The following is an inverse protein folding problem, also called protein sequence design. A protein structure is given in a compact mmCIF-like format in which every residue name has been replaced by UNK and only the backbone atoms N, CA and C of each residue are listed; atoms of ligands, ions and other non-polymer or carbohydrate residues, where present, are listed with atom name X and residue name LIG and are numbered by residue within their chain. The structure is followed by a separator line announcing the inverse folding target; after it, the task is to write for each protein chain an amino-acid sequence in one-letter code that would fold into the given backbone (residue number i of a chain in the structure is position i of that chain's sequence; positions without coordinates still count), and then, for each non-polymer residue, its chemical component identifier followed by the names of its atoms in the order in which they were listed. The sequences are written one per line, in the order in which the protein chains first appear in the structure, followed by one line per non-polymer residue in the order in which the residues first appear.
data_IF_595919165126
#
_entry.id   IF_595919165126
#
_cell.length_a   1.000
_cell.length_b   1.000
_cell.length_c   1.000
_cell.angle_alpha   90.00
_cell.angle_beta   90.00
_cell.angle_gamma   90.00
#
_symmetry.space_group_name_H-M   'P 1'
#
loop_
_entity.id
_entity.type
_entity.pdbx_description
1 polymer ?
#
# COMPACT_ATOMS: atom_id res chain seq x y z
N UNK A 1 0.76 -22.52 6.73
CA UNK A 1 0.28 -21.73 5.33
C UNK A 1 1.16 -22.30 4.49
N UNK A 2 -0.09 -22.76 3.15
CA UNK A 2 0.77 -23.28 2.64
C UNK A 2 1.07 -21.92 1.39
N UNK A 3 2.18 -21.94 0.69
CA UNK A 3 2.55 -20.71 -0.15
C UNK A 3 1.76 -20.38 -1.30
N UNK A 4 0.93 -19.81 -0.91
CA UNK A 4 0.67 -19.35 -2.27
C UNK A 4 1.28 -18.38 -3.43
N UNK A 5 1.76 -18.89 -4.53
CA UNK A 5 2.91 -18.18 -5.08
C UNK A 5 3.83 -18.76 -6.16
N UNK A 6 4.14 -18.66 -7.37
CA UNK A 6 5.23 -19.49 -8.15
C UNK A 6 6.28 -19.93 -7.33
N UNK A 7 6.86 -20.98 -7.44
CA UNK A 7 7.93 -21.34 -6.40
C UNK A 7 9.42 -20.02 -7.05
N UNK A 8 9.41 -19.87 -7.62
CA UNK A 8 10.15 -18.70 -8.20
C UNK A 8 10.23 -17.72 -7.41
N UNK A 9 8.94 -17.11 -7.31
CA UNK A 9 8.57 -16.01 -7.07
C UNK A 9 8.78 -15.73 -5.16
N UNK A 10 8.49 -17.45 -4.56
CA UNK A 10 9.17 -17.34 -3.09
C UNK A 10 10.55 -17.60 -2.82
N UNK A 11 11.31 -18.30 -3.84
CA UNK A 11 12.57 -18.10 -3.76
C UNK A 11 13.46 -16.84 -3.95
N UNK A 12 12.30 -16.33 -4.57
CA UNK A 12 13.27 -14.70 -4.64
C UNK A 12 12.37 -13.31 -3.99
N UNK A 13 11.62 -13.79 -3.17
CA UNK A 13 11.12 -12.96 -2.19
C UNK A 13 12.36 -12.42 -1.42
N UNK A 14 13.20 -12.77 -0.26
CA UNK A 14 14.05 -12.64 0.30
C UNK A 14 14.99 -11.70 -0.43
N UNK A 15 15.57 -11.91 -1.61
CA UNK A 15 15.92 -10.61 -2.47
C UNK A 15 14.89 -9.67 -3.11
N UNK A 16 14.32 -9.57 -3.34
CA UNK A 16 12.99 -8.36 -3.35
C UNK A 16 12.41 -7.73 -2.27
N UNK A 17 12.71 -8.31 -1.04
CA UNK A 17 12.56 -7.95 0.37
C UNK A 17 13.66 -7.77 1.01
N UNK A 18 14.34 -6.61 0.99
CA UNK A 18 15.62 -6.90 1.54
C UNK A 18 15.55 -6.41 3.60
N UNK A 19 16.05 -6.96 4.36
CA UNK A 19 16.14 -6.32 6.17
C UNK A 19 17.61 -6.39 6.02
N UNK A 20 17.23 -5.01 7.18
CA UNK A 20 18.97 -4.63 7.52
C UNK A 20 18.52 -3.82 9.18
N UNK A 21 19.23 -4.18 9.99
CA UNK A 21 19.21 -4.06 11.62
C UNK A 21 20.36 -3.45 12.25
N UNK A 22 20.54 -1.97 12.17
CA UNK A 22 21.97 -0.97 12.79
C UNK A 22 21.41 -1.39 14.08
N UNK A 23 22.65 -1.31 14.81
CA UNK A 23 23.01 -1.50 16.15
C UNK A 23 22.67 -0.44 17.36
N UNK A 24 21.80 0.53 16.18
CA UNK A 24 20.87 1.67 17.11
C UNK A 24 19.64 1.26 17.03
N UNK A 25 19.22 0.22 17.27
CA UNK A 25 17.77 -0.63 17.14
C UNK A 25 16.72 0.22 15.80
N UNK A 26 17.37 0.53 15.09
CA UNK A 26 16.58 1.27 13.68
C UNK A 26 16.84 -0.48 12.82
N UNK A 27 15.97 -0.80 12.48
CA UNK A 27 15.39 -1.71 11.49
C UNK A 27 14.70 -1.41 10.60
N UNK A 28 15.15 -1.65 8.99
CA UNK A 28 15.41 -1.58 7.44
C UNK A 28 14.50 -2.04 6.80
N UNK A 29 12.92 -2.01 6.54
CA UNK A 29 12.98 -3.05 5.56
C UNK A 29 12.82 -2.06 3.92
N UNK A 30 13.06 -2.79 2.84
CA UNK A 30 13.38 -2.03 1.65
C UNK A 30 12.77 -3.00 0.47
N UNK A 31 12.04 -2.61 -0.28
CA UNK A 31 11.21 -2.89 -1.09
C UNK A 31 12.20 -3.22 -2.49
N UNK A 32 12.52 -3.58 -2.62
CA UNK A 32 13.76 -4.16 -3.81
C UNK A 32 13.26 -5.17 -5.33
N UNK A 33 12.58 -4.26 -5.93
CA UNK A 33 12.27 -4.78 -7.25
C UNK A 33 12.22 -3.39 -7.95
N UNK A 34 12.96 -2.45 -8.40
CA UNK A 34 12.67 -1.41 -8.81
C UNK A 34 12.46 -1.30 -10.33
N UNK A 35 12.83 -2.10 -11.21
CA UNK A 35 12.49 -2.53 -12.64
C UNK A 35 11.11 -2.36 -12.89
N UNK A 36 10.42 -2.66 -11.53
CA UNK A 36 8.73 -2.87 -11.60
C UNK A 36 8.18 -2.02 -10.89
N UNK A 37 8.96 -0.97 -10.48
CA UNK A 37 8.43 0.27 -9.14
C UNK A 37 7.79 -0.79 -8.29
N UNK A 38 8.58 -1.33 -7.60
CA UNK A 38 8.61 -2.20 -6.84
C UNK A 38 6.97 -2.54 -6.40
N UNK A 39 5.93 -3.14 -7.41
CA UNK A 39 5.20 -3.60 -7.35
C UNK A 39 5.12 -5.09 -6.59
N UNK A 40 4.10 -4.86 -5.59
CA UNK A 40 4.15 -6.08 -4.81
C UNK A 40 3.46 -7.41 -4.85
N UNK A 41 4.30 -8.45 -5.39
CA UNK A 41 4.11 -10.02 -5.24
C UNK A 41 3.42 -10.97 -3.69
N UNK A 42 2.38 -11.79 -4.43
CA UNK A 42 2.11 -12.60 -2.86
C UNK A 42 3.12 -12.84 -1.98
N UNK A 43 4.75 -13.37 -2.17
CA UNK A 43 5.44 -13.59 -1.71
C UNK A 43 6.06 -12.33 -1.55
N UNK A 44 6.74 -11.18 -2.00
CA UNK A 44 6.88 -9.71 -1.32
C UNK A 44 5.74 -9.61 0.10
N UNK A 45 4.68 -9.54 -0.55
CA UNK A 45 3.79 -9.10 0.80
C UNK A 45 3.82 -10.06 1.96
N UNK A 46 3.68 -11.26 2.00
CA UNK A 46 4.11 -12.41 2.96
C UNK A 46 5.79 -12.48 3.71
N UNK A 47 6.52 -11.87 2.97
CA UNK A 47 8.11 -11.54 3.45
C UNK A 47 7.76 -10.42 4.43
N UNK A 48 7.35 -8.95 3.51
CA UNK A 48 7.38 -7.86 4.08
C UNK A 48 6.64 -8.17 5.70
N UNK A 49 5.04 -8.91 5.82
CA UNK A 49 4.69 -8.95 7.05
C UNK A 49 5.54 -10.07 8.04
N UNK A 50 5.95 -10.88 7.24
CA UNK A 50 7.13 -11.84 8.36
C UNK A 50 8.05 -10.90 9.23
N UNK A 51 8.68 -9.98 8.20
CA UNK A 51 9.58 -8.96 8.69
C UNK A 51 9.22 -7.66 9.75
N UNK A 52 7.68 -7.29 9.36
CA UNK A 52 7.37 -6.31 10.50
C UNK A 52 6.94 -7.35 11.67
N UNK A 53 6.77 -8.22 11.36
CA UNK A 53 6.43 -9.54 13.36
C UNK A 53 7.53 -9.97 13.44
N UNK A 54 8.65 -10.19 13.25
CA UNK A 54 9.87 -9.97 13.37
C UNK A 54 10.70 -8.86 13.80
N UNK A 55 10.68 -7.74 13.48
CA UNK A 55 10.59 -6.64 14.27
C UNK A 55 9.94 -6.69 15.58
N UNK A 56 8.77 -6.53 15.50
CA UNK A 56 7.73 -6.86 16.87
C UNK A 56 8.15 -7.53 17.71
N UNK A 57 8.80 -8.50 17.32
CA UNK A 57 9.11 -9.90 18.63
C UNK A 57 10.68 -9.39 19.39
N UNK A 58 11.43 -8.48 18.14
CA UNK A 58 12.67 -8.51 18.87
C UNK A 58 12.83 -7.22 19.40
N UNK A 59 13.27 -7.36 20.81
CA UNK A 59 13.65 -6.39 21.87
C UNK A 59 14.60 -5.23 21.79
N UNK A 60 15.73 -5.26 20.76
CA UNK A 60 16.40 -4.54 20.34
C UNK A 60 15.98 -3.70 19.30
N UNK A 61 14.97 -4.13 18.60
CA UNK A 61 14.25 -3.39 17.81
C UNK A 61 13.66 -2.44 17.75
N UNK A 62 13.68 -1.10 17.52
CA UNK A 62 13.13 0.66 18.31
C UNK A 62 12.16 0.82 17.42
N UNK A 63 12.83 0.93 16.04
CA UNK A 63 12.04 1.91 15.18
C UNK A 63 12.13 0.88 14.13
N UNK A 64 11.07 1.02 13.39
CA UNK A 64 10.87 0.17 11.44
C UNK A 64 11.05 1.29 10.40
N UNK A 65 11.79 1.09 9.37
CA UNK A 65 11.76 2.19 8.78
C UNK A 65 11.77 1.39 7.20
N UNK A 66 10.63 1.69 6.97
CA UNK A 66 10.00 0.88 5.18
C UNK A 66 10.29 1.68 3.81
N UNK A 67 11.21 1.17 3.41
CA UNK A 67 11.64 1.79 2.07
C UNK A 67 11.39 1.10 0.48
N UNK A 68 11.88 1.80 -0.20
CA UNK A 68 11.79 0.96 -1.76
C UNK A 68 12.95 1.81 -2.28
N UNK A 69 13.41 0.75 -3.21
CA UNK A 69 14.74 1.64 -3.93
C UNK A 69 14.06 1.42 -5.33
N UNK A 70 14.99 2.63 -6.03
CA UNK A 70 15.13 2.68 -7.62
C UNK A 70 14.12 3.83 -7.62
N UNK A 71 13.11 4.51 -8.44
CA UNK A 71 12.13 5.29 -8.94
C UNK A 71 11.21 5.34 -8.16
N UNK A 72 10.66 4.74 -7.23
CA UNK A 72 9.14 4.65 -6.98
C UNK A 72 9.41 3.32 -5.47
N UNK A 73 8.40 4.47 -4.46
CA UNK A 73 8.62 3.54 -3.58
C UNK A 73 7.74 2.35 -3.78
N UNK A 74 6.10 2.63 -4.09
CA UNK A 74 5.50 1.40 -5.01
C UNK A 74 4.74 1.40 -5.43
N UNK A 75 4.10 0.82 -6.57
CA UNK A 75 3.01 1.03 -7.19
C UNK A 75 1.58 0.05 -7.00
N UNK A 76 1.76 -0.62 -6.00
CA UNK A 76 0.84 -1.83 -5.84
C UNK A 76 1.07 -3.09 -5.61
N UNK A 77 0.05 -3.57 -6.06
CA UNK A 77 0.21 -5.29 -6.79
C UNK A 77 0.56 -5.38 -7.84
N UNK A 78 1.49 -6.22 -8.06
CA UNK A 78 1.78 -6.54 -9.20
C UNK A 78 0.69 -7.68 -9.89
N UNK A 79 0.31 -7.17 -11.19
CA UNK A 79 -0.89 -6.98 -12.12
C UNK A 79 -1.19 -8.78 -12.35
N UNK A 80 0.52 -8.46 -13.29
CA UNK A 80 0.72 -10.05 -13.88
C UNK A 80 0.34 -11.18 -12.78
N UNK A 81 0.44 -10.95 -11.67
CA UNK A 81 0.86 -12.06 -11.03
C UNK A 81 -0.51 -13.40 -10.84
N UNK A 82 -0.48 -14.42 -10.89
CA UNK A 82 -1.68 -14.99 -11.08
C UNK A 82 -2.57 -15.04 -9.75
N UNK A 83 -3.46 -14.32 -9.55
CA UNK A 83 -4.23 -14.24 -8.18
C UNK A 83 -5.07 -15.41 -8.22
N UNK A 84 -4.63 -16.90 -8.06
CA UNK A 84 -5.24 -17.99 -7.99
C UNK A 84 -5.62 -19.21 -8.96
N UNK A 85 -4.59 -18.74 -10.07
CA UNK A 85 -4.26 -19.88 -10.75
C UNK A 85 -4.04 -21.03 -10.56
N UNK A 86 -4.34 -21.85 -10.91
CA UNK A 86 -4.05 -23.56 -10.34
C UNK A 86 -2.82 -23.75 -11.04
N UNK A 87 -2.55 -24.31 -9.88
CA UNK A 87 -1.76 -25.55 -9.99
C UNK A 87 -2.35 -26.80 -10.80
N UNK A 88 -1.43 -27.82 -11.30
CA UNK A 88 -2.24 -28.43 -12.60
C UNK A 88 -3.28 -29.61 -11.31
N UNK A 89 -3.95 -29.85 -11.97
CA UNK A 89 -5.09 -31.03 -10.71
C UNK A 89 -5.69 -30.49 -9.43
N UNK A 90 -5.78 -29.09 -9.33
CA UNK A 90 -6.26 -28.41 -8.26
C UNK A 90 -7.71 -27.66 -8.45
N UNK A 91 -8.91 -28.46 -8.05
CA UNK A 91 -10.20 -27.58 -8.58
C UNK A 91 -10.40 -25.93 -8.48
N UNK A 92 -11.11 -25.71 -9.11
CA UNK A 92 -11.05 -24.13 -9.21
C UNK A 92 -11.57 -23.23 -7.91
N UNK A 93 -11.15 -22.84 -7.46
CA UNK A 93 -11.78 -22.06 -5.98
C UNK A 93 -12.90 -21.19 -6.85
N UNK A 94 -14.30 -21.05 -6.09
CA UNK A 94 -14.81 -20.35 -6.41
C UNK A 94 -14.25 -18.58 -6.50
N UNK A 95 -14.84 -18.09 -7.35
CA UNK A 95 -14.54 -16.27 -7.20
C UNK A 95 -14.39 -15.81 -5.60
N UNK A 96 -16.02 -16.38 -5.23
CA UNK A 96 -16.23 -15.73 -4.24
C UNK A 96 -15.21 -16.18 -2.91
N UNK A 97 -14.36 -17.17 -3.06
CA UNK A 97 -13.71 -17.56 -2.03
C UNK A 97 -12.01 -17.07 -2.63
N UNK A 98 -11.71 -17.12 -3.85
CA UNK A 98 -10.74 -16.75 -3.99
C UNK A 98 -10.81 -14.73 -3.66
N UNK A 99 -11.76 -14.26 -3.64
CA UNK A 99 -11.70 -12.92 -3.35
C UNK A 99 -12.11 -12.43 -1.58
N UNK A 100 -12.47 -13.67 -0.80
CA UNK A 100 -12.66 -13.45 0.51
C UNK A 100 -10.85 -14.18 0.73
N UNK A 101 -10.53 -14.91 0.49
CA UNK A 101 -9.18 -15.15 0.81
C UNK A 101 -7.87 -14.00 0.27
N UNK A 102 -8.51 -13.19 -0.65
CA UNK A 102 -7.67 -12.36 -1.29
C UNK A 102 -7.81 -10.84 0.31
N UNK A 103 -9.20 -10.68 0.24
CA UNK A 103 -9.26 -9.92 1.31
C UNK A 103 -9.01 -10.23 2.73
N UNK A 104 -8.87 -11.05 3.53
CA UNK A 104 -8.59 -12.15 4.30
C UNK A 104 -6.99 -11.78 4.69
N UNK A 105 -6.25 -11.94 3.04
CA UNK A 105 -4.81 -11.84 3.65
C UNK A 105 -4.10 -10.54 3.30
N UNK A 106 -5.00 -9.51 2.96
CA UNK A 106 -4.50 -8.15 2.70
C UNK A 106 -4.71 -7.47 4.03
N UNK A 107 -5.98 -7.40 4.44
CA UNK A 107 -6.88 -6.82 5.37
C UNK A 107 -7.75 -8.02 6.48
N UNK A 108 -7.56 -9.14 6.63
CA UNK A 108 -8.14 -10.02 7.59
C UNK A 108 -7.39 -9.25 8.85
N UNK A 109 -7.93 -10.10 10.16
CA UNK A 109 -7.07 -9.84 11.33
C UNK A 109 -5.95 -9.69 10.90
N UNK A 110 -4.97 -11.31 10.94
CA UNK A 110 -3.79 -11.32 9.95
C UNK A 110 -3.10 -10.80 9.38
N UNK A 111 -3.95 -9.93 8.70
CA UNK A 111 -3.45 -9.65 6.74
C UNK A 111 -2.16 -8.48 7.05
N UNK A 112 -1.66 -8.01 5.89
CA UNK A 112 -0.68 -7.60 5.62
C UNK A 112 -0.68 -6.11 6.00
N UNK A 113 -1.72 -5.51 6.02
CA UNK A 113 -2.12 -4.16 6.51
C UNK A 113 -2.47 -3.84 8.29
N UNK A 114 -2.57 -5.15 8.64
CA UNK A 114 -2.87 -5.24 9.82
C UNK A 114 -1.24 -5.30 10.37
N UNK A 115 -0.11 -5.84 10.01
CA UNK A 115 1.27 -6.28 10.95
C UNK A 115 1.44 -4.61 10.86
N UNK A 116 1.95 -3.59 9.81
CA UNK A 116 1.94 -2.49 10.13
C UNK A 116 1.51 -1.80 11.18
N UNK A 117 -0.12 -2.29 11.22
CA UNK A 117 -0.58 -1.01 12.17
C UNK A 117 -0.69 -1.40 13.37
N UNK A 118 -0.32 -3.18 13.92
CA UNK A 118 -0.49 -3.47 14.99
C UNK A 118 0.92 -3.58 15.85
N UNK A 119 2.28 -3.38 14.70
CA UNK A 119 3.62 -3.42 15.47
C UNK A 119 3.66 -2.36 16.46
N UNK A 120 3.82 -2.73 17.84
CA UNK A 120 4.34 -1.68 19.09
C UNK A 120 5.25 -0.44 18.54
N UNK A 121 6.14 -1.05 17.86
CA UNK A 121 7.44 -0.04 17.03
C UNK A 121 6.95 0.53 16.61
N UNK A 122 7.12 1.88 16.77
CA UNK A 122 6.99 3.26 15.40
C UNK A 122 7.42 2.61 14.29
N UNK A 123 6.78 2.87 12.87
CA UNK A 123 6.80 2.94 11.78
C UNK A 123 7.03 4.30 11.04
N UNK A 124 8.18 4.11 10.11
CA UNK A 124 8.75 5.19 9.53
C UNK A 124 8.79 5.07 7.94
N UNK A 125 7.87 5.54 7.17
CA UNK A 125 7.68 5.41 5.72
C UNK A 125 9.02 6.65 5.00
N UNK A 126 9.87 6.08 4.20
CA UNK A 126 10.46 6.73 3.06
C UNK A 126 9.79 6.68 1.75
N UNK A 127 8.95 7.57 1.64
CA UNK A 127 8.09 7.84 0.33
C UNK A 127 8.59 8.39 -1.03
N UNK A 128 9.04 7.55 -2.15
CA UNK A 128 9.29 8.48 -3.33
C UNK A 128 8.58 8.44 -4.68
N UNK A 129 8.43 9.11 -5.75
CA UNK A 129 7.90 8.60 -6.71
C UNK A 129 6.26 7.58 -6.47
N UNK A 130 5.98 6.80 -7.10
CA UNK A 130 4.62 6.48 -6.69
C UNK A 130 4.38 5.23 -5.05
N UNK A 131 3.31 5.87 -4.99
CA UNK A 131 2.72 4.95 -3.96
C UNK A 131 1.08 4.82 -4.37
N UNK A 132 1.10 3.90 -4.53
CA UNK A 132 -0.50 4.09 -5.68
C UNK A 132 -1.16 2.44 -5.03
N UNK A 133 -2.65 2.66 -5.40
CA UNK A 133 -3.37 1.29 -4.99
C UNK A 133 -3.01 0.72 -3.98
N UNK A 134 -2.56 -1.02 -4.10
CA UNK A 134 -2.19 -1.48 -3.21
C UNK A 134 -0.90 -1.00 -1.69
N UNK A 135 -0.17 0.12 -2.25
CA UNK A 135 0.74 0.36 -1.72
C UNK A 135 0.29 1.53 -0.74
N UNK A 136 -0.56 2.08 -1.25
CA UNK A 136 -0.91 3.61 -0.62
C UNK A 136 -2.12 2.84 0.55
N UNK A 137 -2.64 2.36 0.57
CA UNK A 137 -3.82 1.47 1.34
C UNK A 137 -3.22 0.27 2.59
N UNK A 138 -2.16 0.01 2.03
CA UNK A 138 -1.78 -1.18 2.84
C UNK A 138 -0.33 -1.03 3.59
N UNK A 139 0.41 0.50 3.33
CA UNK A 139 1.57 0.63 3.75
C UNK A 139 1.67 2.34 4.14
N UNK A 140 1.26 3.06 2.81
CA UNK A 140 1.40 4.34 2.81
C UNK A 140 0.37 5.59 4.21
N UNK A 141 -0.75 4.69 4.18
CA UNK A 141 -1.59 5.28 4.93
C UNK A 141 -1.68 4.42 6.58
N UNK A 142 -0.70 3.33 6.99
CA UNK A 142 -0.62 2.59 7.84
C UNK A 142 0.58 2.88 8.69
N UNK A 143 1.59 3.36 8.46
CA UNK A 143 2.73 3.85 8.76
C UNK A 143 2.64 4.74 9.42
N UNK A 144 3.18 5.11 10.71
CA UNK A 144 3.21 6.11 11.97
C UNK A 144 3.58 7.80 11.20
N UNK A 145 4.82 7.74 10.81
CA UNK A 145 5.17 8.70 10.54
C UNK A 145 5.81 8.66 8.36
N UNK A 146 5.50 9.64 7.73
CA UNK A 146 5.83 9.78 6.46
C UNK A 146 6.36 10.45 6.26
N UNK A 147 7.86 10.26 5.51
CA UNK A 147 8.99 11.65 4.67
C UNK A 147 8.66 11.52 3.35
N UNK A 148 8.44 12.54 3.03
CA UNK A 148 8.08 12.12 0.80
C UNK A 148 8.36 13.04 0.42
N UNK A 149 8.97 13.13 -1.02
CA UNK A 149 9.41 14.13 -1.55
C UNK A 149 8.03 14.69 -2.68
N UNK A 150 8.48 16.22 -2.86
CA UNK A 150 7.31 16.64 -3.66
C UNK A 150 7.07 16.19 -4.75
N UNK A 151 7.61 15.37 -5.65
CA UNK A 151 7.12 14.64 -6.82
C UNK A 151 6.85 13.24 -7.04
N UNK A 152 6.22 12.93 -5.66
CA UNK A 152 4.99 11.98 -5.09
C UNK A 152 4.06 11.76 -5.80
N UNK A 153 3.85 10.48 -6.20
CA UNK A 153 2.34 10.54 -6.80
C UNK A 153 1.70 9.48 -6.13
N UNK A 154 0.65 10.09 -5.03
CA UNK A 154 0.42 8.77 -4.11
C UNK A 154 -1.44 8.61 -4.34
N UNK A 155 -1.89 7.98 -3.93
CA UNK A 155 -3.14 7.33 -3.83
C UNK A 155 -3.85 6.51 -4.34
N UNK A 156 -5.38 6.31 -4.43
CA UNK A 156 -6.20 5.06 -5.38
C UNK A 156 -5.83 5.44 -7.23
N UNK A 157 -4.67 5.41 -7.33
CA UNK A 157 -4.72 5.81 -8.63
C UNK A 157 -5.11 4.96 -9.93
N UNK A 158 -5.63 3.59 -9.33
CA UNK A 158 -6.88 1.86 -9.92
C UNK A 158 -7.92 2.59 -10.00
N UNK A 159 -8.30 3.94 -9.38
CA UNK A 159 -9.85 3.75 -9.23
C UNK A 159 -10.00 4.54 -10.42
N UNK A 160 -9.56 4.81 -11.69
CA UNK A 160 -9.80 4.95 -12.78
C UNK A 160 -9.95 3.75 -13.83
N UNK A 161 -9.72 2.50 -13.23
CA UNK A 161 -9.84 2.08 -14.31
C UNK A 161 -10.28 0.22 -13.49
N UNK A 162 -10.03 0.02 -12.39
CA UNK A 162 -9.96 -1.27 -11.77
C UNK A 162 -11.38 -1.03 -10.89
N UNK A 163 -12.16 0.53 -10.64
CA UNK A 163 -13.34 0.24 -9.58
C UNK A 163 -12.73 1.27 -8.46
N UNK A 164 -13.38 -0.04 -7.26
CA UNK A 164 -13.58 0.78 -5.96
C UNK A 164 -12.49 0.10 -5.09
N UNK A 165 -11.48 -0.09 -5.52
CA UNK A 165 -10.39 -0.80 -4.74
C UNK A 165 -9.71 -0.25 -3.55
N UNK A 166 -9.52 -0.92 -2.73
CA UNK A 166 -9.19 -0.01 -1.77
C UNK A 166 -10.86 0.24 -0.67
N UNK A 167 -11.87 -0.27 -0.88
CA UNK A 167 -12.72 0.77 0.21
C UNK A 167 -12.82 -0.11 1.21
N UNK A 168 -12.29 -0.78 1.48
CA UNK A 168 -11.84 -1.53 3.71
C UNK A 168 -10.98 -0.20 3.70
N UNK A 169 -9.96 0.43 3.16
CA UNK A 169 -8.99 1.79 3.55
C UNK A 169 -10.00 3.45 4.01
N UNK A 170 -11.37 3.18 2.98
CA UNK A 170 -11.64 4.54 3.00
C UNK A 170 -12.12 5.30 4.22
N UNK A 171 -12.46 4.80 5.35
CA UNK A 171 -12.53 5.10 6.83
C UNK A 171 -11.51 5.82 7.00
N UNK A 172 -10.73 5.01 6.75
CA UNK A 172 -9.00 5.75 7.86
C UNK A 172 -8.60 6.65 6.43
N UNK A 173 -8.69 6.70 5.41
CA UNK A 173 -8.16 7.58 4.35
C UNK A 173 -9.20 9.17 4.83
N UNK A 174 -10.53 8.99 5.19
CA UNK A 174 -11.09 10.01 5.21
C UNK A 174 -10.87 11.08 6.58
N UNK A 175 -10.63 9.79 7.55
CA UNK A 175 -9.90 10.18 9.18
C UNK A 175 -8.72 11.24 8.56
N UNK A 176 -7.90 10.53 7.68
CA UNK A 176 -6.27 11.39 7.61
C UNK A 176 -6.78 12.25 6.76
N UNK A 177 -7.37 12.15 5.76
CA UNK A 177 -7.10 13.35 4.50
C UNK A 177 -9.00 14.44 4.97
N UNK A 178 -9.47 13.99 5.57
CA UNK A 178 -10.62 14.50 5.70
C UNK A 178 -11.71 14.36 4.48
N UNK A 179 -12.96 14.52 4.50
CA UNK A 179 -13.80 14.16 3.81
C UNK A 179 -14.24 14.47 2.10
N UNK A 180 -13.56 15.66 2.13
CA UNK A 180 -13.56 16.33 1.02
C UNK A 180 -12.29 15.98 0.12
N UNK A 181 -10.99 15.74 0.41
CA UNK A 181 -9.85 15.75 0.02
C UNK A 181 -10.27 13.95 -0.09
N UNK A 182 -10.37 12.78 0.57
CA UNK A 182 -10.87 11.74 0.46
C UNK A 182 -11.59 11.18 -0.95
N UNK A 183 -12.84 12.06 -0.96
CA UNK A 183 -13.75 12.18 -2.21
C UNK A 183 -13.34 12.37 -3.46
N UNK A 184 -12.33 13.92 -3.03
CA UNK A 184 -11.74 13.95 -4.71
C UNK A 184 -11.03 13.23 -5.28
N UNK A 185 -9.65 12.78 -4.20
CA UNK A 185 -8.87 11.89 -4.54
C UNK A 185 -9.69 10.37 -5.02
N UNK A 186 -10.53 9.68 -4.47
CA UNK A 186 -10.78 8.96 -4.44
C UNK A 186 -12.26 8.67 -5.34
N UNK A 187 -12.65 9.09 -5.86
CA UNK A 187 -13.35 9.53 -6.79
C UNK A 187 -13.00 9.72 -8.09
N UNK A 188 -11.41 10.48 -8.39
CA UNK A 188 -11.16 10.84 -9.49
C UNK A 188 -10.11 10.26 -9.83
N UNK A 189 -9.35 9.22 -9.05
CA UNK A 189 -8.16 8.56 -9.12
C UNK A 189 -7.15 9.80 -9.12
N UNK A 190 -6.95 10.90 -8.94
CA UNK A 190 -6.14 11.74 -8.95
C UNK A 190 -5.02 11.52 -8.30
N UNK A 191 -3.63 11.67 -8.32
CA UNK A 191 -2.32 11.69 -7.07
C UNK A 191 -2.59 12.91 -6.26
N UNK A 192 -2.14 12.90 -5.46
CA UNK A 192 -1.89 13.76 -3.98
C UNK A 192 -0.14 13.84 -4.97
N UNK A 193 0.26 15.15 -4.86
CA UNK A 193 1.58 15.08 -4.55
C UNK A 193 1.99 15.18 -3.45
N UNK A 194 3.46 15.25 -2.98
CA UNK A 194 3.98 15.18 -1.83
C UNK A 194 3.90 16.36 -1.00
N UNK A 195 3.76 17.51 -1.71
CA UNK A 195 2.99 18.71 -0.49
C UNK A 195 1.60 18.55 -0.36
N UNK A 196 0.97 18.32 -0.85
CA UNK A 196 -0.31 17.64 -0.83
C UNK A 196 -0.48 16.53 0.42
N UNK A 197 0.46 15.79 0.40
CA UNK A 197 0.31 14.88 1.55
C UNK A 197 0.92 15.22 2.81
N UNK A 198 1.79 16.63 2.94
CA UNK A 198 2.36 16.74 3.76
C UNK A 198 1.04 17.83 4.35
N UNK A 199 -0.07 18.83 3.13
CA UNK A 199 -1.21 19.46 3.81
C UNK A 199 -1.90 18.86 4.25
N UNK A 200 -2.25 17.89 3.69
CA UNK A 200 -3.67 16.94 4.26
C UNK A 200 -3.40 16.38 5.65
N UNK A 201 -1.63 16.34 6.08
CA UNK A 201 -1.63 15.10 7.04
C UNK A 201 -1.76 14.02 6.81
N UNK A 202 -1.23 13.59 5.67
CA UNK A 202 -0.64 11.88 5.29
C UNK A 202 0.59 11.97 5.33
N UNK A 203 1.78 13.58 5.24
CA UNK A 203 2.60 12.82 5.35
C UNK A 203 3.54 13.99 6.81
N UNK A 204 4.54 13.42 7.52
CA UNK A 204 5.28 14.16 8.70
C UNK A 204 5.76 15.21 8.17
N UNK A 205 6.68 15.14 6.51
CA UNK A 205 7.71 16.05 6.10
C UNK A 205 7.72 15.85 4.86
N UNK A 206 7.86 16.68 4.00
CA UNK A 206 8.08 16.85 2.33
C UNK A 206 9.39 17.45 2.30
N UNK A 207 10.44 17.16 1.68
CA UNK A 207 11.83 17.24 1.41
C UNK A 207 12.50 16.59 0.20
N UNK A 208 13.09 17.74 -0.39
CA UNK A 208 13.92 17.36 -2.17
C UNK A 208 14.48 15.74 -1.65
N UNK A 209 14.93 14.96 -3.06
CA UNK A 209 14.68 14.03 -2.98
C UNK A 209 16.52 13.78 -2.37
N UNK A 210 17.33 14.20 -2.11
CA UNK A 210 18.60 14.37 -1.99
C UNK A 210 18.53 14.70 -0.70
N UNK A 211 17.55 14.77 0.15
CA UNK A 211 17.33 15.11 2.20
C UNK A 211 16.85 14.14 1.96
N UNK A 212 16.03 13.36 1.78
CA UNK A 212 14.93 12.14 2.02
C UNK A 212 15.25 10.93 3.31
N UNK A 213 16.77 11.02 2.58
CA UNK A 213 17.33 9.70 3.82
C UNK A 213 17.93 10.34 5.03
N UNK A 214 18.72 11.63 4.69
CA UNK A 214 19.30 12.22 5.50
C UNK A 214 17.93 13.02 6.94
N UNK A 215 16.44 12.83 6.20
CA UNK A 215 15.24 13.35 7.01
C UNK A 215 14.70 11.73 8.31
N UNK A 216 14.74 11.09 7.05
CA UNK A 216 14.13 9.78 8.10
C UNK A 216 15.15 9.03 8.63
N UNK A 217 16.26 9.04 8.66
CA UNK A 217 17.64 9.07 9.78
C UNK A 217 17.61 9.59 10.93
N UNK A 218 17.39 11.19 10.51
CA UNK A 218 17.48 11.90 12.14
C UNK A 218 15.98 11.96 12.74
N UNK A 219 14.89 11.37 12.16
CA UNK A 219 13.74 11.13 12.41
C UNK A 219 13.75 9.67 13.07
N UNK A 220 14.15 8.61 12.71
CA UNK A 220 14.06 7.40 13.70
C UNK A 220 15.21 7.14 14.24
N UNK A 221 16.26 8.08 14.32
CA UNK A 221 17.07 8.32 16.01
C UNK A 221 16.21 8.87 16.86
N UNK A 222 15.70 10.02 16.45
CA UNK A 222 14.50 10.70 18.10
C UNK A 222 14.39 9.95 18.20
N UNK A 223 13.12 9.16 17.27
CA UNK A 223 12.31 7.77 18.20
C UNK A 223 13.03 6.75 18.63
N UNK A 224 14.01 6.05 18.17
CA UNK A 224 15.10 5.41 19.23
C UNK A 224 15.47 5.57 20.36
N UNK A 225 15.74 7.07 20.42
CA UNK A 225 15.77 7.48 22.21
C UNK A 225 14.90 7.85 22.62
N UNK A 226 13.55 7.73 22.08
CA UNK A 226 12.63 8.15 23.43
C UNK A 226 12.36 6.74 24.25
N UNK A 227 11.61 6.28 25.64
CA UNK A 227 11.69 5.52 26.17
C UNK A 227 10.38 5.21 25.11
N UNK A 228 10.71 3.12 24.96
CA UNK A 228 9.99 2.36 24.62
C UNK A 228 8.61 1.77 24.85
N UNK A 229 8.49 2.21 26.45
CA UNK A 229 7.24 1.62 26.83
C UNK A 229 6.44 3.02 26.69
N UNK A 230 7.03 4.40 26.43
CA UNK A 230 5.87 5.40 26.27
C UNK A 230 5.21 5.49 24.92
N UNK A 231 6.29 5.11 24.01
CA UNK A 231 6.26 4.76 22.42
C UNK A 231 4.74 3.87 22.58
N UNK A 232 5.12 2.80 23.14
CA UNK A 232 4.35 1.86 22.64
C UNK A 232 2.82 2.02 23.59
N UNK A 233 2.80 2.81 24.54
CA UNK A 233 1.57 3.27 25.13
C UNK A 233 0.57 4.26 24.23
N UNK A 234 1.44 5.40 23.98
CA UNK A 234 0.95 6.34 22.88
C UNK A 234 0.36 5.72 21.69
N UNK A 235 1.34 4.73 20.76
CA UNK A 235 0.71 3.93 20.11
C UNK A 235 -0.73 3.35 19.48
N UNK A 236 -0.75 2.45 21.06
CA UNK A 236 -1.76 1.56 21.50
C UNK A 236 -2.88 2.49 21.79
N UNK A 237 -2.76 3.77 22.46
CA UNK A 237 -3.96 4.71 22.56
C UNK A 237 -4.28 5.17 21.48
N UNK A 238 -3.54 5.62 20.39
CA UNK A 238 -3.73 6.43 18.79
C UNK A 238 -4.84 5.24 18.61
N UNK A 239 -4.33 4.08 18.50
CA UNK A 239 -4.97 2.69 17.62
C UNK A 239 -6.39 2.32 18.34
N UNK A 240 -6.58 2.51 19.79
CA UNK A 240 -8.17 2.04 20.03
C UNK A 240 -8.40 2.69 19.72
N UNK A 241 -8.29 4.40 20.21
CA UNK A 241 -8.81 5.97 19.41
C UNK A 241 -9.39 5.19 17.78
N UNK A 242 -8.55 4.85 16.91
CA UNK A 242 -8.58 4.59 15.79
C UNK A 242 -9.78 3.41 15.36
N UNK A 243 -9.65 2.76 16.66
CA UNK A 243 -10.19 0.73 16.48
C UNK A 243 -11.90 1.67 16.88
N UNK A 244 -12.47 2.25 17.40
CA UNK A 244 -13.97 2.64 17.27
C UNK A 244 -14.40 2.95 16.17
N UNK A 245 -13.78 2.98 15.04
CA UNK A 245 -14.55 3.65 13.39
C UNK A 245 -14.45 2.33 12.94
N UNK A 246 -13.61 1.46 13.18
CA UNK A 246 -13.18 0.47 12.27
C UNK A 246 -13.78 -0.48 12.17
N UNK A 247 -15.10 -1.20 13.28
CA UNK A 247 -15.40 -2.26 13.09
C UNK A 247 -16.45 -2.76 12.31
N UNK A 248 -17.38 -1.65 12.01
CA UNK A 248 -18.23 -2.54 11.43
C UNK A 248 -18.22 -1.98 9.97
N UNK A 249 -17.52 -1.05 9.41
CA UNK A 249 -16.76 -0.77 8.01
C UNK A 249 -16.23 -2.05 7.57
N UNK A 250 -15.15 -2.63 8.28
CA UNK A 250 -14.27 -3.74 7.60
C UNK A 250 -14.96 -4.61 7.21
N UNK A 251 -15.89 -5.49 7.56
CA UNK A 251 -16.97 -6.81 7.39
C UNK A 251 -17.86 -6.32 6.26
N UNK A 252 -18.56 -5.29 6.10
CA UNK A 252 -19.49 -4.42 5.32
C UNK A 252 -18.19 -4.19 3.91
N UNK A 253 -17.49 -3.59 3.66
CA UNK A 253 -16.19 -3.21 2.81
C UNK A 253 -15.65 -4.62 2.17
N UNK A 254 -15.36 -5.15 2.80
CA UNK A 254 -15.04 -6.46 2.39
C UNK A 254 -15.91 -7.25 1.72
N UNK A 255 -17.11 -7.24 1.92
CA UNK A 255 -18.57 -7.72 1.02
C UNK A 255 -18.76 -7.06 0.01
N UNK A 256 -18.62 -5.81 -0.47
CA UNK A 256 -18.87 -5.06 -1.10
C UNK A 256 -17.63 -4.61 -2.25
N UNK A 257 -16.31 -5.16 -1.79
CA UNK A 257 -15.37 -4.74 -2.65
C UNK A 257 -15.65 -6.32 -3.59
N UNK A 258 -15.69 -7.28 -3.13
CA UNK A 258 -15.90 -8.78 -3.96
C UNK A 258 -17.02 -8.90 -4.60
N UNK A 259 -18.10 -7.62 -4.28
CA UNK A 259 -19.04 -7.70 -5.13
C UNK A 259 -19.27 -7.04 -6.14
N UNK A 260 -18.74 -5.70 -5.89
CA UNK A 260 -18.30 -4.83 -7.21
C UNK A 260 -17.20 -4.40 -8.30
N UNK A 261 -16.20 -5.78 -7.75
CA UNK A 261 -15.04 -6.14 -8.64
C UNK A 261 -15.71 -7.49 -9.69
N UNK A 262 -16.41 -8.24 -9.14
CA UNK A 262 -16.89 -8.88 -10.42
C UNK A 262 -17.78 -8.53 -11.11
N UNK A 263 -17.13 -8.15 -12.27
CA UNK A 263 -17.90 -8.17 -13.88
C UNK A 263 -18.18 -6.49 -14.12
N UNK A 264 -17.57 -5.81 -13.59
CA UNK A 264 -17.87 -4.58 -14.18
C UNK A 264 -17.98 -4.22 -15.44
N UNK A 265 -18.07 -3.96 -17.01
CA UNK A 265 -17.97 -3.00 -17.99
C UNK A 265 -16.59 -2.67 -18.28
N UNK A 266 -16.27 -2.30 -16.99
CA UNK A 266 -14.69 -0.72 -17.22
C UNK A 266 -13.96 -2.11 -16.93
N UNK A 267 -14.04 -2.86 -15.99
CA UNK A 267 -13.20 -4.28 -15.31
C UNK A 267 -12.73 -4.75 -16.71
N UNK A 268 -13.70 -5.70 -16.98
CA UNK A 268 -13.57 -6.26 -18.44
C UNK A 268 -12.49 -5.25 -19.34
N UNK A 269 -13.34 -4.24 -20.03
CA UNK A 269 -12.58 -3.36 -21.29
C UNK A 269 -10.82 -3.11 -20.47
N UNK A 270 -10.62 -3.01 -19.27
CA UNK A 270 -9.58 -2.51 -18.92
C UNK A 270 -8.58 -3.95 -19.31
N UNK A 271 -9.17 -5.06 -18.90
CA UNK A 271 -8.14 -6.62 -18.77
C UNK A 271 -8.31 -7.16 -19.98
N UNK A 272 -9.40 -6.67 -21.40
CA UNK A 272 -9.25 -6.35 -22.97
C UNK A 272 -7.98 -5.53 -23.62
N UNK A 273 -7.73 -4.51 -22.49
CA UNK A 273 -6.78 -3.53 -23.19
C UNK A 273 -5.63 -4.60 -22.40
N UNK A 274 -5.23 -4.74 -21.02
CA UNK A 274 -3.73 -5.05 -20.75
C UNK A 274 -3.94 -6.05 -21.57
N UNK A 275 -4.62 -7.53 -22.27
CA UNK A 275 -4.53 -8.31 -23.21
C UNK A 275 -3.72 -8.04 -24.26
N UNK A 276 -4.21 -6.64 -25.22
CA UNK A 276 -4.10 -6.53 -26.35
C UNK A 276 -2.64 -5.74 -26.54
N UNK A 277 -2.19 -5.20 -25.03
CA UNK A 277 -1.35 -3.83 -25.12
C UNK A 277 -0.57 -3.58 -24.44
N UNK A 278 -0.97 -4.88 -23.31
CA UNK A 278 0.06 -4.77 -21.78
C UNK A 278 -0.46 -3.77 -20.68
N UNK A 279 -0.26 -4.11 -19.61
CA UNK A 279 -0.24 -2.67 -18.95
C UNK A 279 -0.26 -1.29 -19.22
N UNK A 280 0.89 -1.64 -19.47
CA UNK A 280 1.24 -0.09 -19.79
C UNK A 280 0.66 0.62 -21.11
N UNK A 281 0.54 0.24 -21.87
CA UNK A 281 -0.83 0.47 -23.55
C UNK A 281 -2.31 1.03 -22.62
N UNK A 282 -2.46 0.23 -21.64
CA UNK A 282 -4.05 0.01 -21.17
C UNK A 282 -4.00 1.56 -20.22
N UNK A 283 -2.90 1.90 -19.64
CA UNK A 283 -3.02 2.59 -18.61
C UNK A 283 -2.74 4.19 -19.98
N UNK A 284 -2.25 4.07 -21.23
CA UNK A 284 -2.30 5.40 -22.11
C UNK A 284 -3.34 5.33 -22.48
N UNK A 285 -4.15 3.95 -23.02
CA UNK A 285 -5.51 4.30 -23.44
C UNK A 285 -6.25 5.31 -22.41
N UNK A 286 -6.49 4.41 -21.03
CA UNK A 286 -6.74 5.33 -20.10
C UNK A 286 -6.83 7.07 -20.17
N UNK A 287 -5.30 7.27 -19.92
CA UNK A 287 -5.11 8.42 -20.04
C UNK A 287 -5.62 9.75 -21.10
N UNK A 288 -5.75 8.94 -22.02
CA UNK A 288 -6.40 9.58 -23.69
C UNK A 288 -7.82 9.50 -23.37
N UNK A 289 -8.15 8.65 -22.79
CA UNK A 289 -9.97 8.63 -22.77
C UNK A 289 -10.50 9.85 -21.74
N UNK A 290 -9.38 10.11 -20.74
CA UNK A 290 -9.67 10.74 -20.27
C UNK A 290 -9.54 12.52 -20.25
N UNK A 291 -8.50 12.68 -20.84
CA UNK A 291 -7.93 13.69 -21.73
C UNK A 291 -9.27 14.42 -23.02
N UNK A 292 -9.25 13.35 -23.32
CA UNK A 292 -10.96 13.60 -24.28
C UNK A 292 -12.08 13.88 -23.82
N UNK A 293 -12.62 13.49 -22.33
CA UNK A 293 -14.23 13.28 -21.44
C UNK A 293 -13.08 15.27 -21.10
N UNK A 294 -12.14 15.54 -20.81
CA UNK A 294 -11.70 16.78 -20.01
C UNK A 294 -12.32 17.90 -21.20
N UNK A 295 -11.77 17.71 -22.52
CA UNK A 295 -11.64 18.38 -23.62
C UNK A 295 -13.44 18.96 -23.89
N UNK A 296 -14.24 17.97 -23.91
CA UNK A 296 -15.54 17.81 -24.49
C UNK A 296 -16.63 18.74 -23.25
N UNK A 297 -15.80 19.07 -21.85
CA UNK A 297 -16.40 20.06 -20.77
C UNK A 297 -16.22 21.23 -21.24
N UNK A 298 -14.81 21.53 -21.93
CA UNK A 298 -14.14 22.98 -22.02
C UNK A 298 -14.71 23.67 -23.30
N UNK A 299 -15.10 22.92 -24.53
CA UNK A 299 -15.79 23.72 -25.75
C UNK A 299 -16.97 23.64 -25.18
N UNK A 300 -17.12 25.44 -25.74
CA UNK A 300 -18.43 25.86 -25.41
C UNK A 300 -19.31 25.61 -25.79
#
# INVERSE_FOLDING_TARGET
MKAYGNPQSLENAPRQVLFDKAPDGVARITLNRPEKHNAMTVPMRARLMELVQRCEQDPQVRVVVIAGNGKSFCSGNEINEDWGQRQPGQKRMSLAMANRYASDLNYGRQGFSQAITRCSKPTVLRLHGYCAAAAYFMIGTRCDLVVVNPNSKIGALEARFLGPAGAVSAVHINRILGTMAARRFGYTGAAMSGEDALRLGLAHACVPEEQMDAEVDALAARLAAQPAPMLDYYKARIRAAESLFQTNVREVSGLLFSHFLQGSEDEAHFWTKVKESGVSGALQADKARLAAATKKVEAP
#
